data_IF_756985947172
#
_entry.id   IF_756985947172
#
_cell.length_a   1.000
_cell.length_b   1.000
_cell.length_c   1.000
_cell.angle_alpha   90.00
_cell.angle_beta   90.00
_cell.angle_gamma   90.00
#
_symmetry.space_group_name_H-M   'P 1'
#
loop_
_entity.id
_entity.type
_entity.pdbx_description
1 polymer ?
#
# COMPACT_ATOMS: atom_id res chain seq x y z
N UNK A 1 31.90 -22.45 -1.75
CA UNK A 1 30.00 -22.23 -2.09
C UNK A 1 29.56 -21.03 -0.76
N UNK A 2 29.72 -21.55 0.44
CA UNK A 2 28.77 -20.46 1.23
C UNK A 2 29.10 -19.15 1.57
N UNK A 3 30.51 -18.88 1.78
CA UNK A 3 30.49 -17.49 1.73
C UNK A 3 30.15 -16.09 1.18
N UNK A 4 30.77 -16.58 -0.75
CA UNK A 4 30.03 -16.11 -1.66
C UNK A 4 28.72 -15.73 -1.44
N UNK A 5 27.81 -16.81 -1.50
CA UNK A 5 26.22 -16.02 -1.50
C UNK A 5 26.20 -15.09 -0.28
N UNK A 6 26.97 -15.31 0.99
CA UNK A 6 26.55 -13.91 2.03
C UNK A 6 27.36 -12.94 1.67
N UNK A 7 28.21 -13.05 0.86
CA UNK A 7 28.80 -11.65 0.06
C UNK A 7 27.79 -10.79 -1.21
N UNK A 8 27.68 -11.89 -2.02
CA UNK A 8 26.54 -11.84 -2.95
C UNK A 8 25.15 -10.89 -2.26
N UNK A 9 24.71 -11.27 -1.33
CA UNK A 9 23.49 -10.63 -0.43
C UNK A 9 24.29 -9.53 0.12
N UNK A 10 24.97 -9.32 0.78
CA UNK A 10 25.43 -7.81 1.19
C UNK A 10 25.69 -6.99 0.24
N UNK A 11 26.57 -7.29 -0.86
CA UNK A 11 26.87 -6.55 -1.91
C UNK A 11 25.70 -5.93 -2.55
N UNK A 12 24.48 -6.91 -2.93
CA UNK A 12 23.58 -6.38 -3.35
C UNK A 12 22.77 -5.32 -2.23
N UNK A 13 22.24 -5.09 -1.83
CA UNK A 13 21.74 -4.36 -1.28
C UNK A 13 22.33 -3.35 -0.29
N UNK A 14 23.84 -2.85 -0.47
CA UNK A 14 24.67 -2.03 -0.19
C UNK A 14 24.53 -1.82 1.34
N UNK A 15 25.34 -2.70 1.70
CA UNK A 15 25.31 -3.54 3.64
C UNK A 15 26.88 -2.95 3.97
N UNK A 16 27.64 -3.02 2.86
CA UNK A 16 29.04 -2.48 2.82
C UNK A 16 29.27 -1.02 1.61
N UNK A 17 29.12 -0.44 2.09
CA UNK A 17 29.65 0.96 1.08
C UNK A 17 31.09 0.31 0.06
N UNK A 18 31.16 0.18 -1.10
CA UNK A 18 32.39 0.48 -1.17
C UNK A 18 32.80 1.84 -1.33
N UNK A 19 34.10 2.45 -1.11
CA UNK A 19 34.26 4.17 -0.69
C UNK A 19 34.59 4.54 -1.74
N UNK A 20 34.25 5.36 -1.76
CA UNK A 20 35.45 7.04 -2.38
C UNK A 20 34.49 7.94 -1.19
N UNK A 21 35.66 8.61 -0.92
CA UNK A 21 35.48 9.78 0.08
C UNK A 21 35.59 11.48 -0.38
N UNK A 22 34.26 12.29 -0.21
CA UNK A 22 34.50 13.75 -0.47
C UNK A 22 33.76 14.30 -1.09
N UNK A 23 32.66 15.05 -1.41
CA UNK A 23 32.79 16.16 -1.26
C UNK A 23 31.45 16.36 -0.34
N UNK A 24 31.77 17.60 0.52
CA UNK A 24 31.11 18.76 1.87
C UNK A 24 30.90 19.12 0.82
N UNK A 25 29.27 20.42 1.78
CA UNK A 25 29.13 21.22 1.89
C UNK A 25 27.80 21.70 0.23
N UNK A 26 26.24 21.59 0.85
CA UNK A 26 25.36 22.76 1.12
C UNK A 26 24.21 22.50 1.55
N UNK A 27 23.96 23.30 2.45
CA UNK A 27 22.76 23.94 3.12
C UNK A 27 21.66 24.02 2.66
N UNK A 28 20.53 23.30 2.08
CA UNK A 28 19.34 24.12 1.58
C UNK A 28 18.53 24.94 2.97
N UNK A 29 17.51 25.77 2.20
CA UNK A 29 17.25 26.63 3.57
C UNK A 29 15.75 25.95 3.67
N UNK A 30 15.83 26.44 5.25
CA UNK A 30 14.02 26.85 5.55
C UNK A 30 13.12 27.26 4.88
N UNK A 31 11.82 27.37 4.22
CA UNK A 31 11.18 28.26 4.56
C UNK A 31 9.80 26.85 4.70
N UNK A 32 8.79 28.83 4.97
CA UNK A 32 7.63 28.04 5.97
C UNK A 32 6.37 27.01 5.44
N UNK A 33 6.13 26.04 5.76
CA UNK A 33 4.55 25.63 5.08
C UNK A 33 3.61 26.72 4.72
N UNK A 34 3.69 26.72 3.75
CA UNK A 34 2.37 27.37 2.74
C UNK A 34 1.26 26.51 3.66
N UNK A 35 0.14 26.96 3.90
CA UNK A 35 -0.98 26.33 4.22
C UNK A 35 -1.61 25.89 3.01
N UNK A 36 -1.65 25.18 2.82
CA UNK A 36 -2.52 24.17 0.92
C UNK A 36 -3.99 23.94 1.64
N UNK A 37 -4.64 25.35 1.02
CA UNK A 37 -6.26 25.08 1.18
C UNK A 37 -6.54 24.29 0.81
N UNK A 38 -7.62 23.30 2.01
CA UNK A 38 -8.25 22.13 0.90
C UNK A 38 -9.51 22.69 0.52
N UNK A 39 -10.31 22.03 -0.65
CA UNK A 39 -11.23 22.52 -1.30
C UNK A 39 -12.77 21.62 -0.63
N UNK A 40 -14.29 22.07 -0.89
CA UNK A 40 -15.08 21.74 -0.74
C UNK A 40 -16.17 21.53 -1.70
N UNK A 41 -15.92 20.65 -2.19
CA UNK A 41 -17.36 20.57 -3.26
C UNK A 41 -18.26 20.39 -3.18
N UNK A 42 -19.15 20.95 -3.42
CA UNK A 42 -20.75 21.45 -3.57
C UNK A 42 -21.55 20.75 -4.65
N UNK A 43 -22.26 19.60 -5.04
CA UNK A 43 -22.92 19.09 -5.82
C UNK A 43 -24.51 20.01 -5.26
N UNK A 44 -24.92 20.88 -6.32
CA UNK A 44 -26.26 21.37 -5.99
C UNK A 44 -27.01 21.84 -7.02
N UNK A 45 -28.46 21.51 -7.08
CA UNK A 45 -29.27 22.20 -8.31
C UNK A 45 -30.13 23.39 -7.98
N UNK A 46 -29.28 24.13 -7.26
CA UNK A 46 -29.76 25.23 -6.87
C UNK A 46 -31.27 25.64 -5.98
N UNK A 47 -30.75 24.69 -4.88
CA UNK A 47 -32.13 24.91 -3.68
C UNK A 47 -31.79 25.65 -2.64
N UNK A 48 -32.99 26.43 -1.99
CA UNK A 48 -32.34 27.57 -0.71
C UNK A 48 -31.69 26.73 0.09
N UNK A 49 -31.74 25.44 0.19
CA UNK A 49 -30.91 25.10 1.23
C UNK A 49 -29.39 24.92 0.79
N UNK A 50 -29.03 24.41 -0.32
CA UNK A 50 -27.54 24.41 -1.15
C UNK A 50 -27.20 25.59 -1.26
N UNK A 51 -28.14 26.92 -1.50
CA UNK A 51 -27.73 27.99 -1.29
C UNK A 51 -26.98 28.34 0.18
N UNK A 52 -27.99 28.19 0.77
CA UNK A 52 -27.26 28.70 2.62
C UNK A 52 -26.63 28.22 2.93
N UNK A 53 -26.14 26.56 2.71
CA UNK A 53 -24.91 26.05 2.63
C UNK A 53 -23.79 26.91 2.18
N UNK A 54 -23.65 27.00 0.85
CA UNK A 54 -22.36 27.59 0.24
C UNK A 54 -22.33 28.64 0.90
N UNK A 55 -23.60 29.78 0.68
CA UNK A 55 -23.38 30.92 1.90
C UNK A 55 -22.26 30.71 2.85
N UNK A 56 -23.03 29.74 3.88
CA UNK A 56 -22.25 29.76 5.00
C UNK A 56 -20.81 29.20 5.38
N UNK A 57 -20.54 28.27 4.19
CA UNK A 57 -19.25 27.91 3.94
C UNK A 57 -18.45 29.28 3.56
N UNK A 58 -18.87 29.51 2.85
CA UNK A 58 -17.89 31.36 1.86
C UNK A 58 -17.62 31.99 3.22
N UNK A 59 -19.14 32.25 3.91
CA UNK A 59 -18.96 33.12 5.46
C UNK A 59 -17.58 32.94 6.26
N UNK A 60 -17.43 31.48 6.22
CA UNK A 60 -16.31 30.87 6.97
C UNK A 60 -15.16 30.58 6.40
N UNK A 61 -14.85 31.24 5.63
CA UNK A 61 -13.96 31.56 4.67
C UNK A 61 -13.27 30.19 4.06
N UNK A 62 -14.06 29.01 3.92
CA UNK A 62 -13.94 27.58 3.18
C UNK A 62 -13.99 27.57 2.02
N UNK A 63 -12.43 27.46 0.72
CA UNK A 63 -12.70 27.08 -0.09
C UNK A 63 -13.85 26.35 -0.11
N UNK A 64 -14.71 26.92 -1.55
CA UNK A 64 -15.84 25.92 -2.10
C UNK A 64 -15.73 26.05 -3.69
N UNK A 65 -16.05 25.05 -4.44
CA UNK A 65 -16.27 24.69 -5.88
C UNK A 65 -18.31 24.29 -5.74
N UNK A 66 -18.86 24.98 -6.77
CA UNK A 66 -20.12 24.52 -6.60
C UNK A 66 -20.06 23.31 -8.24
N UNK A 67 -20.81 22.38 -8.89
CA UNK A 67 -20.72 21.30 -9.33
C UNK A 67 -22.26 21.67 -9.35
N UNK A 68 -22.90 22.15 -10.52
CA UNK A 68 -24.10 21.91 -11.41
C UNK A 68 -24.35 20.94 -12.15
N UNK A 69 -25.51 20.39 -12.91
CA UNK A 69 -25.64 19.74 -13.86
C UNK A 69 -24.94 19.91 -15.07
N UNK A 70 -25.00 20.95 -15.03
CA UNK A 70 -24.43 21.84 -16.45
C UNK A 70 -23.07 21.92 -16.45
N UNK A 71 -22.18 21.60 -15.43
CA UNK A 71 -20.78 22.08 -15.11
C UNK A 71 -19.92 20.91 -15.82
N UNK A 72 -19.16 21.67 -16.69
CA UNK A 72 -18.26 20.43 -17.31
C UNK A 72 -17.33 19.72 -16.43
N UNK A 73 -17.58 18.67 -16.56
CA UNK A 73 -16.98 17.64 -15.36
C UNK A 73 -15.22 17.12 -16.26
N UNK A 74 -14.53 17.14 -14.95
CA UNK A 74 -13.14 16.84 -15.49
C UNK A 74 -12.01 16.13 -14.27
N UNK A 75 -11.39 15.87 -14.13
CA UNK A 75 -10.24 15.55 -13.20
C UNK A 75 -9.72 16.07 -12.24
N UNK A 76 -9.55 17.40 -13.18
CA UNK A 76 -8.91 18.27 -11.99
C UNK A 76 -10.05 19.17 -11.00
N UNK A 77 -11.35 18.53 -11.33
CA UNK A 77 -12.50 19.24 -10.05
C UNK A 77 -12.53 18.99 -8.61
N UNK A 78 -11.73 17.31 -8.63
CA UNK A 78 -11.70 16.43 -7.37
C UNK A 78 -10.44 16.87 -6.94
N UNK A 79 -9.53 17.44 -7.43
CA UNK A 79 -7.92 17.59 -7.16
C UNK A 79 -8.14 18.34 -6.07
N UNK A 80 -7.66 18.07 -4.84
CA UNK A 80 -7.15 18.63 -3.25
C UNK A 80 -8.83 19.15 -2.83
N UNK A 81 -10.02 17.91 -3.13
CA UNK A 81 -10.85 17.98 -2.27
C UNK A 81 -11.32 16.88 -1.39
N UNK A 82 -11.34 17.39 -0.01
CA UNK A 82 -11.39 16.99 1.06
C UNK A 82 -13.17 16.23 1.40
N UNK A 83 -13.74 17.08 0.96
CA UNK A 83 -15.04 16.81 1.18
C UNK A 83 -16.25 17.22 -0.32
N UNK A 84 -17.22 16.68 -0.30
CA UNK A 84 -18.19 16.77 -1.34
C UNK A 84 -19.69 16.37 -0.34
N UNK A 85 -20.39 17.55 -0.48
CA UNK A 85 -21.56 17.96 -0.37
C UNK A 85 -22.75 17.63 -0.83
N UNK A 86 -23.42 16.56 -0.95
CA UNK A 86 -24.65 16.40 -1.69
C UNK A 86 -25.97 16.76 -1.86
N UNK A 87 -26.77 16.95 -2.47
CA UNK A 87 -28.23 17.40 -1.61
C UNK A 87 -29.20 16.52 -2.52
N UNK A 88 -29.87 15.50 -2.09
CA UNK A 88 -30.68 15.01 -2.18
C UNK A 88 -31.31 14.64 -3.80
N UNK A 89 -32.15 15.94 -3.80
CA UNK A 89 -32.72 16.71 -5.23
C UNK A 89 -31.63 16.81 -6.28
N UNK A 90 -30.19 16.89 -6.16
CA UNK A 90 -29.38 17.45 -6.89
C UNK A 90 -28.73 16.03 -7.52
N UNK A 91 -28.85 14.69 -7.11
CA UNK A 91 -28.66 13.46 -7.66
C UNK A 91 -29.01 13.19 -8.98
N UNK A 92 -28.68 13.50 -10.49
CA UNK A 92 -28.87 12.67 -11.04
C UNK A 92 -27.78 11.63 -11.79
N UNK A 93 -27.86 11.14 -12.64
CA UNK A 93 -27.06 9.92 -13.10
C UNK A 93 -25.83 10.04 -13.41
N UNK A 94 -25.65 11.11 -13.98
CA UNK A 94 -24.07 11.82 -14.47
C UNK A 94 -22.85 12.31 -13.25
N UNK A 95 -23.91 12.54 -11.92
CA UNK A 95 -23.44 13.23 -10.57
C UNK A 95 -22.90 11.69 -10.18
N UNK A 96 -23.71 10.95 -9.98
CA UNK A 96 -23.59 9.49 -9.55
C UNK A 96 -22.49 8.66 -10.12
N UNK A 97 -22.24 8.68 -11.49
CA UNK A 97 -21.66 8.08 -12.15
C UNK A 97 -20.55 8.80 -11.77
N UNK A 98 -20.14 9.61 -11.90
CA UNK A 98 -18.80 10.38 -11.54
C UNK A 98 -18.42 10.48 -10.20
N UNK A 99 -19.36 10.76 -9.18
CA UNK A 99 -18.76 10.31 -8.09
C UNK A 99 -18.28 8.49 -8.02
N UNK A 100 -19.19 7.79 -8.19
CA UNK A 100 -19.18 6.74 -8.11
C UNK A 100 -17.73 6.44 -9.08
N UNK A 101 -17.25 6.51 -10.09
CA UNK A 101 -16.07 6.68 -10.79
C UNK A 101 -14.72 7.68 -9.86
N UNK A 102 -15.22 8.71 -9.06
CA UNK A 102 -13.86 9.74 -8.58
C UNK A 102 -13.63 8.91 -6.99
N UNK A 103 -14.53 8.23 -6.54
CA UNK A 103 -14.71 7.40 -5.51
C UNK A 103 -14.82 6.20 -5.08
N UNK A 104 -14.21 5.57 -6.42
CA UNK A 104 -13.04 4.01 -6.51
C UNK A 104 -12.07 4.41 -5.86
N UNK A 105 -11.44 3.97 -4.76
CA UNK A 105 -10.41 3.59 -4.11
C UNK A 105 -8.76 3.64 -5.53
N UNK A 106 -8.53 4.87 -5.74
CA UNK A 106 -7.55 4.38 -6.81
C UNK A 106 -6.37 3.45 -6.32
N UNK A 107 -6.53 2.25 -6.99
CA UNK A 107 -5.49 1.42 -7.56
C UNK A 107 -4.28 1.97 -8.29
N UNK A 108 -3.42 1.97 -7.63
CA UNK A 108 -1.87 2.12 -8.56
C UNK A 108 -0.96 1.12 -8.13
N UNK A 109 -0.42 0.56 -9.42
CA UNK A 109 0.51 -0.55 -9.48
C UNK A 109 2.19 0.24 -8.50
N UNK A 110 2.12 -0.90 -7.93
CA UNK A 110 3.70 -0.61 -6.98
C UNK A 110 4.37 -1.82 -7.63
N UNK A 111 4.14 -2.74 -8.05
CA UNK A 111 4.86 -3.43 -9.15
C UNK A 111 4.06 -4.14 -10.31
N UNK A 112 3.88 -4.01 -11.57
CA UNK A 112 3.07 -4.76 -12.32
C UNK A 112 4.23 -5.55 -13.45
N UNK A 113 4.05 -7.09 -13.22
CA UNK A 113 4.79 -8.17 -13.38
C UNK A 113 3.81 -8.99 -14.44
N UNK A 114 2.99 -8.29 -15.39
CA UNK A 114 2.85 -8.41 -16.44
C UNK A 114 2.92 -8.59 -17.59
N UNK A 115 3.95 -7.38 -17.33
CA UNK A 115 5.00 -7.28 -18.28
C UNK A 115 6.42 -6.68 -17.73
N UNK A 116 7.26 -8.02 -17.15
CA UNK A 116 8.40 -7.82 -16.56
C UNK A 116 9.69 -7.39 -17.46
N UNK A 117 10.32 -6.18 -17.27
CA UNK A 117 10.84 -6.21 -17.17
C UNK A 117 12.57 -6.24 -16.60
N UNK A 118 13.67 -5.80 -16.87
CA UNK A 118 15.14 -6.28 -15.96
C UNK A 118 15.55 -5.34 -14.70
N UNK A 119 14.31 -4.10 -14.56
CA UNK A 119 14.55 -3.59 -13.57
C UNK A 119 14.02 -4.05 -12.16
N UNK A 120 12.77 -4.58 -12.37
CA UNK A 120 12.18 -5.73 -11.69
C UNK A 120 13.21 -6.89 -11.08
N UNK A 121 13.82 -7.92 -12.16
CA UNK A 121 15.11 -8.66 -11.92
C UNK A 121 15.77 -7.70 -10.85
N UNK A 122 16.15 -6.19 -10.92
CA UNK A 122 17.20 -5.29 -10.33
C UNK A 122 17.19 -5.02 -9.14
N UNK A 123 16.04 -4.91 -8.66
CA UNK A 123 15.33 -4.56 -7.64
C UNK A 123 15.26 -6.08 -6.34
N UNK A 124 15.08 -7.09 -6.98
CA UNK A 124 14.48 -8.01 -5.98
C UNK A 124 15.82 -8.73 -5.78
N UNK A 125 16.02 -8.82 -4.53
CA UNK A 125 17.29 -10.18 -4.13
C UNK A 125 16.81 -10.95 -3.07
N UNK A 126 17.54 -12.01 -2.82
CA UNK A 126 17.40 -12.84 -2.23
C UNK A 126 18.21 -12.70 -0.52
N UNK A 127 17.24 -12.92 0.02
CA UNK A 127 17.59 -12.82 1.57
C UNK A 127 17.23 -14.49 2.40
N UNK A 128 18.24 -14.86 2.41
CA UNK A 128 17.74 -16.44 2.60
C UNK A 128 18.60 -17.20 4.04
N UNK A 129 18.38 -17.94 4.79
CA UNK A 129 18.68 -18.35 6.03
C UNK A 129 20.22 -18.92 6.35
N UNK A 130 20.90 -18.41 5.56
CA UNK A 130 22.43 -18.71 4.81
C UNK A 130 23.27 -17.95 6.33
N UNK A 131 22.91 -16.92 6.89
CA UNK A 131 23.62 -16.70 8.24
C UNK A 131 23.98 -17.78 9.25
N UNK A 132 23.06 -18.53 9.37
CA UNK A 132 23.29 -19.01 10.10
C UNK A 132 23.67 -20.44 10.10
N UNK A 133 23.72 -20.62 8.69
CA UNK A 133 24.50 -21.71 8.05
C UNK A 133 22.93 -22.92 7.40
N UNK A 134 22.08 -22.14 7.69
CA UNK A 134 21.08 -22.73 6.59
C UNK A 134 21.46 -23.14 5.14
N UNK A 135 20.69 -23.91 4.31
CA UNK A 135 21.25 -24.37 3.11
C UNK A 135 19.41 -23.77 2.17
N UNK A 136 18.78 -23.17 2.83
CA UNK A 136 17.94 -22.65 1.94
C UNK A 136 18.02 -21.82 0.98
N UNK A 137 17.54 -21.74 -1.04
CA UNK A 137 17.44 -21.06 -1.67
C UNK A 137 16.76 -20.93 -1.89
N UNK A 138 16.60 -19.55 -2.24
CA UNK A 138 15.03 -18.59 -3.30
C UNK A 138 15.82 -17.96 -4.11
N UNK A 139 14.82 -17.91 -4.89
CA UNK A 139 15.30 -16.44 -6.33
C UNK A 139 14.14 -16.34 -7.30
N UNK A 140 14.09 -15.13 -7.60
CA UNK A 140 12.87 -14.25 -8.19
C UNK A 140 13.27 -14.93 -10.06
N UNK A 141 11.89 -15.74 -10.64
CA UNK A 141 12.22 -16.14 -12.15
C UNK A 141 11.67 -15.06 -12.68
N UNK A 142 11.22 -14.29 -14.14
CA UNK A 142 10.78 -13.51 -15.01
C UNK A 142 9.70 -14.78 -15.32
N UNK A 143 8.55 -15.02 -15.83
CA UNK A 143 7.83 -15.47 -17.07
C UNK A 143 6.91 -14.34 -17.60
N UNK A 144 6.40 -14.82 -18.94
CA UNK A 144 5.67 -14.04 -19.66
C UNK A 144 5.35 -12.96 -19.61
N UNK A 145 3.85 -13.61 -18.66
CA UNK A 145 2.87 -11.95 -17.53
C UNK A 145 3.39 -12.54 -16.31
N UNK A 146 4.07 -12.95 -15.33
CA UNK A 146 4.28 -12.97 -14.14
C UNK A 146 5.69 -12.95 -13.70
N UNK A 147 6.15 -12.87 -12.22
CA UNK A 147 7.28 -13.57 -11.89
C UNK A 147 6.94 -14.41 -10.84
N UNK A 148 7.96 -15.43 -10.41
CA UNK A 148 7.51 -16.43 -9.82
C UNK A 148 9.46 -16.42 -8.57
N UNK A 149 8.11 -16.14 -7.71
CA UNK A 149 9.91 -16.46 -6.13
C UNK A 149 9.08 -17.68 -6.26
N UNK A 150 10.35 -18.64 -6.01
CA UNK A 150 10.66 -20.06 -5.97
C UNK A 150 12.21 -20.12 -5.84
N UNK A 151 12.08 -21.23 -5.23
CA UNK A 151 13.28 -21.87 -4.24
C UNK A 151 13.30 -23.50 -3.67
N UNK A 152 14.42 -23.57 -3.04
CA UNK A 152 14.14 -24.99 -1.96
C UNK A 152 14.88 -24.24 -0.94
N UNK A 153 13.34 -24.42 0.36
CA UNK A 153 13.32 -24.18 2.10
C UNK A 153 13.50 -25.23 2.71
N UNK A 154 14.84 -25.40 3.51
CA UNK A 154 15.57 -26.50 4.10
C UNK A 154 15.18 -25.99 5.83
N UNK A 155 14.80 -26.90 6.15
CA UNK A 155 14.81 -26.91 7.94
C UNK A 155 16.43 -27.70 8.42
N UNK A 156 17.02 -27.97 7.64
CA UNK A 156 18.48 -28.52 7.99
C UNK A 156 19.80 -27.21 8.81
N UNK A 157 20.30 -27.17 9.77
CA UNK A 157 20.92 -25.98 10.40
C UNK A 157 20.36 -25.07 11.00
N UNK A 158 19.07 -25.48 11.32
CA UNK A 158 18.49 -24.23 12.43
C UNK A 158 17.85 -23.49 11.05
N UNK A 159 18.04 -23.91 9.91
CA UNK A 159 17.07 -22.77 8.64
C UNK A 159 15.86 -23.37 8.49
N UNK A 160 15.20 -22.59 8.19
CA UNK A 160 13.71 -22.55 7.67
C UNK A 160 13.21 -21.25 7.16
N UNK A 161 13.90 -21.17 6.48
CA UNK A 161 12.90 -19.49 5.74
C UNK A 161 13.82 -19.11 4.47
N UNK A 162 13.18 -18.62 3.52
CA UNK A 162 13.29 -18.66 1.88
C UNK A 162 12.64 -16.88 2.00
N UNK A 163 13.32 -16.09 1.51
CA UNK A 163 12.56 -15.25 0.87
C UNK A 163 13.41 -14.14 0.11
N UNK A 164 12.53 -12.97 -0.80
CA UNK A 164 13.24 -12.19 -1.70
C UNK A 164 12.59 -10.84 -1.04
N UNK A 165 13.53 -9.48 -1.19
CA UNK A 165 13.27 -8.65 -0.48
C UNK A 165 14.04 -7.51 -1.95
N UNK A 166 13.01 -6.49 -1.94
CA UNK A 166 13.94 -5.29 -2.94
C UNK A 166 14.78 -4.65 -2.28
N UNK A 167 15.80 -3.73 -3.16
CA UNK A 167 16.52 -2.94 -2.73
C UNK A 167 15.78 -2.22 -1.95
N UNK A 168 16.44 -1.09 -1.40
CA UNK A 168 15.76 0.01 -0.46
C UNK A 168 15.80 1.10 -1.82
N UNK A 169 14.19 1.31 -1.72
CA UNK A 169 13.80 2.74 -2.30
C UNK A 169 14.39 4.00 -2.12
N UNK A 170 14.96 4.91 -3.39
CA UNK A 170 15.47 5.82 -3.06
C UNK A 170 15.03 6.65 -3.57
N UNK A 171 14.41 7.58 -3.60
CA UNK A 171 13.48 8.10 -1.84
C UNK A 171 12.52 6.70 -1.52
N UNK A 172 12.52 6.60 -0.36
CA UNK A 172 11.22 6.17 0.34
C UNK A 172 9.74 6.11 -0.69
N UNK A 173 9.30 5.21 -0.82
CA UNK A 173 7.87 4.85 -1.24
C UNK A 173 6.80 6.08 -0.13
N UNK A 174 6.41 6.77 -0.78
CA UNK A 174 5.39 7.69 0.06
C UNK A 174 3.61 6.50 -0.08
N UNK A 175 3.45 5.55 0.48
CA UNK A 175 1.80 5.11 0.27
C UNK A 175 0.49 5.64 1.46
N UNK A 176 1.17 6.98 1.64
CA UNK A 176 0.12 7.86 2.76
C UNK A 176 -1.43 8.21 1.98
N UNK A 177 -1.02 7.72 0.70
CA UNK A 177 -2.49 7.38 -0.11
C UNK A 177 -3.81 6.62 -0.26
N UNK A 178 -2.93 5.04 0.17
CA UNK A 178 -3.30 3.88 0.21
C UNK A 178 -3.68 3.64 1.41
N UNK A 179 -4.82 2.19 2.05
CA UNK A 179 -5.19 2.26 3.31
C UNK A 179 -4.95 0.13 3.03
N UNK A 180 -5.01 0.34 2.01
CA UNK A 180 -4.14 -1.38 1.64
C UNK A 180 -3.24 -1.15 0.67
N UNK A 181 -2.58 -2.73 0.93
CA UNK A 181 -1.21 -2.94 -0.31
C UNK A 181 -2.38 -4.57 -0.65
N UNK A 182 -2.27 -4.67 -2.13
CA UNK A 182 -2.76 -5.61 -2.71
C UNK A 182 -1.72 -6.69 -3.38
N UNK A 183 -1.87 -7.48 -3.45
CA UNK A 183 -1.79 -8.92 -4.34
C UNK A 183 -1.81 -9.48 -4.49
N UNK A 184 -1.74 -9.57 -6.14
CA UNK A 184 -2.40 -10.53 -7.22
C UNK A 184 -1.44 -11.99 -6.86
N UNK A 185 -1.25 -13.22 -6.63
CA UNK A 185 -0.91 -14.18 -6.32
C UNK A 185 -1.57 -15.46 -6.66
N UNK A 186 -0.46 -16.66 -6.99
CA UNK A 186 -1.20 -18.06 -7.36
C UNK A 186 0.30 -18.87 -6.34
N UNK A 187 -0.15 -19.33 -5.36
CA UNK A 187 0.75 -19.90 -4.27
C UNK A 187 0.34 -21.70 -4.34
N UNK A 188 1.43 -22.49 -3.54
CA UNK A 188 1.21 -24.12 -4.09
C UNK A 188 0.99 -24.62 -2.32
N UNK A 189 -0.27 -23.32 -1.87
CA UNK A 189 -0.86 -23.82 -0.89
C UNK A 189 -0.50 -23.61 0.67
N UNK A 190 1.43 -23.12 0.31
CA UNK A 190 1.84 -22.58 1.90
C UNK A 190 1.18 -21.12 2.61
N UNK A 191 1.42 -20.87 3.46
CA UNK A 191 1.41 -19.74 3.67
C UNK A 191 2.59 -19.17 4.15
N UNK A 192 2.45 -17.75 3.52
CA UNK A 192 3.86 -16.49 3.21
C UNK A 192 3.34 -15.85 4.02
N UNK A 193 4.66 -14.42 4.27
CA UNK A 193 4.67 -13.48 4.88
C UNK A 193 4.88 -12.52 3.82
N UNK A 194 4.20 -11.40 3.95
CA UNK A 194 4.69 -9.91 3.06
C UNK A 194 5.29 -9.07 3.95
N UNK A 195 6.25 -8.86 4.08
CA UNK A 195 6.82 -7.68 4.70
C UNK A 195 7.46 -6.61 4.28
N UNK A 196 7.51 -5.44 5.14
CA UNK A 196 8.05 -4.32 4.47
C UNK A 196 8.88 -3.48 5.97
N UNK A 197 9.80 -2.47 4.96
CA UNK A 197 10.28 -1.54 6.10
C UNK A 197 9.94 -0.32 6.27
N UNK A 198 10.10 0.51 7.32
CA UNK A 198 10.31 2.50 7.17
C UNK A 198 11.00 3.17 7.72
N UNK A 199 12.22 2.03 7.88
CA UNK A 199 13.48 2.17 7.83
C UNK A 199 14.84 2.05 6.83
N UNK A 200 15.75 2.36 6.72
CA UNK A 200 16.79 2.32 5.21
C UNK A 200 17.31 1.29 6.28
N UNK A 201 17.50 0.95 7.31
CA UNK A 201 18.58 -0.39 7.82
C UNK A 201 18.37 -1.01 7.77
N UNK A 202 19.56 -2.46 7.08
CA UNK A 202 19.61 -3.49 6.72
C UNK A 202 18.57 -4.31 8.14
N UNK A 203 19.12 -4.35 9.49
CA UNK A 203 18.49 -4.46 10.98
C UNK A 203 17.58 -4.04 11.13
N UNK A 204 16.66 -4.31 11.42
CA UNK A 204 15.67 -3.25 11.86
C UNK A 204 14.34 -3.80 12.07
N UNK A 205 13.33 -2.78 12.45
CA UNK A 205 11.98 -3.07 12.87
C UNK A 205 11.22 -3.65 11.03
N UNK A 206 10.32 -4.47 11.19
CA UNK A 206 9.75 -4.59 9.87
C UNK A 206 8.76 -5.09 10.25
N UNK A 207 7.54 -4.33 9.08
CA UNK A 207 5.98 -4.80 9.48
C UNK A 207 5.69 -5.97 8.64
N UNK A 208 5.07 -6.85 9.30
CA UNK A 208 4.54 -8.11 8.76
C UNK A 208 3.41 -8.46 8.19
N UNK A 209 2.98 -9.40 7.47
CA UNK A 209 1.18 -9.47 7.53
C UNK A 209 1.46 -11.13 6.48
N UNK A 210 0.71 -12.16 7.75
CA UNK A 210 1.14 -13.38 6.69
C UNK A 210 -0.18 -13.92 6.51
N UNK A 211 -0.28 -14.15 5.17
CA UNK A 211 -1.70 -14.86 4.96
C UNK A 211 -1.42 -16.08 3.87
N UNK A 212 -2.25 -17.38 3.99
CA UNK A 212 -2.28 -18.72 3.19
C UNK A 212 -2.43 -18.63 1.79
N UNK A 213 -2.51 -19.23 1.31
CA UNK A 213 -2.68 -19.48 -0.24
C UNK A 213 -3.35 -20.69 -0.58
N UNK A 214 -4.26 -20.55 -1.67
CA UNK A 214 -4.39 -21.94 -2.32
C UNK A 214 -4.04 -22.51 -3.39
N UNK A 215 -3.95 -23.78 -3.59
CA UNK A 215 -3.01 -24.02 -4.24
C UNK A 215 -3.63 -24.16 -5.55
N UNK A 216 -2.05 -23.69 -6.75
CA UNK A 216 -2.42 -23.30 -8.02
C UNK A 216 -4.08 -22.80 -8.23
N UNK A 217 -4.43 -21.67 -7.55
CA UNK A 217 -5.19 -20.98 -7.72
C UNK A 217 -4.78 -19.46 -7.45
N UNK A 218 -5.12 -18.60 -8.56
CA UNK A 218 -4.73 -17.41 -8.09
C UNK A 218 -6.11 -16.70 -7.34
N UNK A 219 -5.59 -15.74 -6.63
CA UNK A 219 -6.42 -15.52 -5.60
C UNK A 219 -5.57 -13.21 -5.24
N UNK A 220 -6.51 -12.47 -5.06
CA UNK A 220 -6.22 -11.56 -4.22
C UNK A 220 -6.03 -11.20 -3.20
N UNK A 221 -4.73 -10.93 -2.52
CA UNK A 221 -4.69 -11.06 -1.25
C UNK A 221 -4.50 -9.52 -0.64
N UNK A 222 -5.59 -9.14 -0.03
CA UNK A 222 -5.70 -7.65 0.44
C UNK A 222 -5.23 -7.72 2.30
N UNK A 223 -3.86 -6.38 2.24
CA UNK A 223 -3.51 -6.38 3.31
C UNK A 223 -3.73 -5.05 4.00
N UNK A 224 -4.38 -5.20 4.95
CA UNK A 224 -4.56 -3.59 5.47
C UNK A 224 -3.46 -3.15 6.20
N UNK A 225 -2.96 -1.81 5.90
CA UNK A 225 -1.93 -0.88 6.47
C UNK A 225 -1.56 -0.84 7.99
N UNK A 226 -3.10 -1.23 8.19
CA UNK A 226 -3.57 -1.37 9.80
C UNK A 226 -3.12 -2.71 10.36
N UNK A 227 -3.58 -3.84 9.63
CA UNK A 227 -2.94 -5.26 10.38
C UNK A 227 -1.10 -5.50 9.94
N UNK A 228 -0.61 -4.34 9.49
CA UNK A 228 1.07 -4.61 9.90
C UNK A 228 1.10 -4.72 10.94
N UNK A 229 1.78 -6.14 11.55
CA UNK A 229 2.54 -6.02 12.98
C UNK A 229 3.86 -5.56 12.64
N UNK A 230 4.25 -4.66 13.97
CA UNK A 230 5.91 -4.45 13.65
C UNK A 230 6.41 -5.90 14.60
N UNK A 231 7.34 -6.12 13.79
CA UNK A 231 8.60 -7.06 14.33
C UNK A 231 9.89 -6.95 14.08
N UNK A 232 10.90 -7.46 15.31
CA UNK A 232 11.85 -7.62 15.47
C UNK A 232 12.64 -8.93 15.41
N UNK A 233 13.15 -9.73 14.62
CA UNK A 233 13.90 -10.82 14.59
C UNK A 233 12.41 -12.18 14.83
N UNK A 234 11.46 -12.07 13.97
CA UNK A 234 10.61 -12.79 14.97
C UNK A 234 9.39 -12.64 15.99
N UNK A 235 9.85 -12.11 16.83
CA UNK A 235 9.07 -11.78 17.86
C UNK A 235 8.79 -10.12 17.38
N UNK A 236 7.17 -10.04 18.00
CA UNK A 236 6.12 -9.03 17.80
C UNK A 236 6.89 -7.95 19.16
N UNK A 237 6.97 -6.18 18.23
CA UNK A 237 7.26 -5.19 18.93
C UNK A 237 6.15 -4.23 18.97
N UNK A 238 5.18 -4.37 19.67
CA UNK A 238 3.66 -3.26 19.81
C UNK A 238 4.40 -1.87 19.82
N UNK A 239 5.06 -1.51 20.87
CA UNK A 239 5.66 -0.48 21.48
C UNK A 239 6.51 0.46 20.04
N UNK A 240 7.02 -0.40 19.18
CA UNK A 240 7.44 0.52 17.96
C UNK A 240 6.06 1.17 16.77
N UNK A 241 5.08 1.03 17.47
CA UNK A 241 4.12 2.05 17.08
C UNK A 241 3.28 1.51 15.43
N UNK A 242 3.08 1.98 14.54
CA UNK A 242 1.87 1.85 13.48
C UNK A 242 2.94 2.19 12.40
N UNK A 243 2.48 1.23 11.45
CA UNK A 243 3.22 1.19 9.77
C UNK A 243 3.37 2.70 9.33
N UNK A 244 4.08 3.42 9.14
CA UNK A 244 4.40 4.59 8.60
C UNK A 244 4.27 4.33 7.49
N UNK A 245 3.30 4.55 6.41
CA UNK A 245 2.98 4.57 5.52
C UNK A 245 3.50 5.68 4.61
N UNK A 246 4.20 6.95 5.21
CA UNK A 246 4.66 7.97 3.81
C UNK A 246 6.58 7.26 3.94
N UNK A 247 6.81 6.52 4.27
CA UNK A 247 8.03 6.16 4.18
C UNK A 247 8.59 4.79 4.12
N UNK A 248 8.17 4.17 2.85
CA UNK A 248 8.50 2.57 2.49
C UNK A 248 9.63 2.42 1.91
N UNK A 249 10.74 2.11 2.80
CA UNK A 249 12.08 1.46 2.38
C UNK A 249 12.27 0.27 1.50
N UNK A 250 11.32 -0.62 2.05
CA UNK A 250 11.41 -1.98 1.18
C UNK A 250 10.15 -2.52 0.93
N UNK A 251 10.05 -3.80 0.09
CA UNK A 251 9.28 -4.98 0.07
C UNK A 251 9.62 -6.03 0.59
N UNK A 252 9.32 -7.35 0.83
CA UNK A 252 9.38 -8.72 0.99
C UNK A 252 8.78 -9.87 0.75
N UNK A 253 8.74 -10.52 -0.15
CA UNK A 253 8.08 -11.96 0.53
C UNK A 253 8.58 -13.49 0.99
N UNK A 254 8.50 -14.02 1.99
CA UNK A 254 9.34 -15.16 2.58
C UNK A 254 8.20 -16.04 2.90
N UNK A 255 8.74 -17.73 2.55
CA UNK A 255 7.81 -18.63 3.21
C UNK A 255 9.40 -18.67 4.18
N UNK A 256 8.16 -19.38 5.47
CA UNK A 256 9.04 -19.51 7.25
C UNK A 256 8.32 -20.36 7.31
N UNK A 257 9.44 -21.33 7.96
CA UNK A 257 8.48 -22.41 9.15
C UNK A 257 7.95 -21.45 10.46
N UNK A 258 8.30 -20.61 10.63
CA UNK A 258 8.71 -20.04 11.67
C UNK A 258 7.11 -19.27 11.98
N UNK A 259 6.46 -18.72 12.72
CA UNK A 259 5.60 -18.08 12.92
C UNK A 259 5.75 -16.77 14.00
N UNK A 260 5.30 -15.74 14.21
CA UNK A 260 5.48 -14.72 14.79
C UNK A 260 5.90 -15.25 16.62
N UNK A 261 6.36 -14.84 17.58
CA UNK A 261 6.38 -15.06 18.86
C UNK A 261 6.82 -16.35 18.80
N UNK A 262 7.97 -17.27 18.31
CA UNK A 262 7.85 -18.58 18.54
C UNK A 262 6.69 -19.67 17.63
N UNK A 263 5.82 -19.06 17.20
CA UNK A 263 4.82 -19.67 16.48
C UNK A 263 5.49 -20.52 15.29
N UNK A 264 4.71 -21.65 14.86
CA UNK A 264 5.31 -22.32 13.56
C UNK A 264 4.01 -21.83 12.42
N UNK A 265 4.61 -21.94 11.36
CA UNK A 265 3.55 -21.96 10.44
C UNK A 265 2.98 -23.63 10.13
N UNK A 266 1.48 -23.44 10.13
CA UNK A 266 0.66 -24.31 10.23
C UNK A 266 0.94 -25.44 9.02
N UNK A 267 1.44 -24.43 7.53
CA UNK A 267 1.26 -25.06 6.36
C UNK A 267 2.57 -25.22 5.63
N UNK A 268 3.60 -25.02 6.70
CA UNK A 268 4.71 -25.04 6.30
C UNK A 268 5.37 -27.01 5.82
N UNK A 269 6.01 -26.72 4.47
CA UNK A 269 6.91 -27.60 4.14
C UNK A 269 8.04 -27.91 3.73
N UNK A 270 9.16 -28.73 4.12
CA UNK A 270 10.66 -28.49 3.51
C UNK A 270 10.02 -28.74 1.81
N UNK A 271 11.25 -28.36 1.78
CA UNK A 271 11.69 -28.79 -0.17
C UNK A 271 11.33 -27.58 -1.30
N UNK A 272 10.64 -27.89 -2.51
CA UNK A 272 10.71 -26.99 -3.19
C UNK A 272 9.31 -26.26 -2.85
N UNK A 273 9.24 -24.33 -3.22
CA UNK A 273 7.88 -23.95 -3.49
C UNK A 273 8.00 -22.71 -4.85
N UNK A 274 6.56 -22.57 -4.99
CA UNK A 274 6.18 -22.07 -5.86
C UNK A 274 4.98 -20.25 -5.63
N UNK A 275 5.49 -19.58 -5.62
CA UNK A 275 4.42 -18.01 -5.14
C UNK A 275 4.40 -17.35 -6.31
N UNK A 276 3.86 -17.63 -7.44
CA UNK A 276 3.97 -16.54 -8.92
C UNK A 276 3.49 -15.35 -8.22
N UNK A 277 3.20 -14.10 -8.88
CA UNK A 277 2.99 -13.33 -8.61
C UNK A 277 2.53 -12.26 -10.21
N UNK A 278 1.77 -11.62 -10.29
CA UNK A 278 1.18 -10.61 -11.45
C UNK A 278 1.20 -8.72 -11.09
N UNK A 279 0.96 -8.74 -9.69
CA UNK A 279 1.41 -7.28 -9.48
C UNK A 279 1.39 -7.41 -7.66
N UNK A 280 1.55 -6.01 -7.83
CA UNK A 280 1.85 -5.55 -6.32
C UNK A 280 0.89 -3.95 -6.83
N UNK A 281 -0.15 -3.73 -5.86
CA UNK A 281 -0.62 -1.89 -5.94
C UNK A 281 -1.16 -2.03 -4.57
N UNK A 282 -0.87 -0.16 -3.82
CA UNK A 282 -1.92 0.49 -3.67
C UNK A 282 -3.11 0.21 -3.45
N UNK A 283 -3.54 0.13 -2.79
CA UNK A 283 -5.38 0.22 -2.68
C UNK A 283 -6.38 0.85 -2.06
N UNK A 284 -7.23 1.23 -1.95
CA UNK A 284 -8.03 2.06 -0.76
C UNK A 284 -8.04 3.62 -0.85
N UNK A 285 -8.69 4.03 -0.14
CA UNK A 285 -9.22 5.39 0.00
C UNK A 285 -8.29 6.59 0.51
N UNK A 286 -7.62 6.40 0.80
CA UNK A 286 -7.03 7.43 1.50
C UNK A 286 -6.76 8.72 0.88
N UNK A 287 -7.65 9.79 1.07
CA UNK A 287 -7.46 11.17 0.19
C UNK A 287 -8.65 11.09 -0.57
N UNK A 288 -9.32 10.20 -0.48
CA UNK A 288 -10.83 10.45 -1.21
C UNK A 288 -11.50 11.49 -0.36
N UNK A 289 -12.37 11.94 -1.28
CA UNK A 289 -13.17 13.57 -0.29
C UNK A 289 -14.15 12.48 0.43
N UNK A 290 -14.64 12.93 1.48
CA UNK A 290 -15.76 12.26 2.79
C UNK A 290 -17.17 13.01 1.89
N UNK A 291 -18.27 12.30 1.58
CA UNK A 291 -19.02 12.58 0.87
C UNK A 291 -20.59 12.56 1.75
N UNK A 292 -20.90 13.80 1.99
CA UNK A 292 -22.23 14.28 2.94
C UNK A 292 -23.58 14.37 1.89
N UNK A 293 -24.38 13.45 1.99
CA UNK A 293 -25.65 13.31 1.56
C UNK A 293 -26.51 14.19 2.67
N UNK A 294 -27.17 15.01 1.90
CA UNK A 294 -28.36 15.65 2.92
C UNK A 294 -29.59 15.56 1.80
N UNK A 295 -30.52 14.88 3.15
CA UNK A 295 -31.99 14.76 2.43
C UNK A 295 -32.26 13.33 2.18
N UNK A 296 -33.19 13.09 1.90
CA UNK A 296 -34.33 11.31 1.94
C UNK A 296 -33.29 10.20 1.42
N UNK A 297 -33.33 9.09 2.08
CA UNK A 297 -32.25 8.14 1.78
C UNK A 297 -32.41 7.33 0.46
N UNK A 298 -33.10 7.60 -0.41
CA UNK A 298 -33.63 7.03 -1.64
C UNK A 298 -32.22 6.74 -2.83
N UNK A 299 -30.55 6.76 -2.58
CA UNK A 299 -29.91 6.50 -3.03
C UNK A 299 -28.61 5.28 -2.41
N UNK A 300 -28.07 4.82 -3.28
CA UNK A 300 -26.89 4.28 -3.14
C UNK A 300 -25.47 4.23 -3.83
N UNK A 301 -24.67 4.94 -3.52
CA UNK A 301 -22.93 5.23 -4.14
C UNK A 301 -22.79 3.60 -3.66
N UNK A 302 -21.57 3.01 -4.91
CA UNK A 302 -21.03 2.31 -4.86
C UNK A 302 -19.68 1.90 -4.12
N UNK A 303 -19.47 3.00 -3.26
CA UNK A 303 -18.69 2.74 -1.82
C UNK A 303 -19.08 3.84 -0.81
N UNK A 304 -20.16 2.88 0.30
CA UNK A 304 -20.63 3.51 1.12
C UNK A 304 -20.19 3.66 2.43
N UNK A 305 -18.73 3.55 2.53
CA UNK A 305 -18.25 3.51 3.48
C UNK A 305 -17.69 5.00 3.84
N UNK A 306 -17.86 5.93 2.96
CA UNK A 306 -17.26 7.58 2.52
C UNK A 306 -18.42 8.56 2.81
N UNK A 307 -19.86 7.54 3.01
CA UNK A 307 -21.01 8.39 2.51
C UNK A 307 -21.75 8.37 4.20
N UNK A 308 -22.01 9.82 3.94
CA UNK A 308 -22.45 10.36 5.49
C UNK A 308 -24.15 10.82 5.15
N UNK A 309 -24.81 9.85 5.66
CA UNK A 309 -26.77 10.66 5.37
C UNK A 309 -27.26 11.41 6.33
N UNK A 310 -27.58 12.50 5.57
CA UNK A 310 -28.00 13.09 6.96
C UNK A 310 -29.51 13.38 6.50
N UNK A 311 -30.42 13.11 7.66
CA UNK A 311 -31.75 12.89 6.83
C UNK A 311 -32.59 13.92 7.87
N UNK A 312 -32.33 14.59 8.49
CA UNK A 312 -33.17 15.45 9.55
C UNK A 312 -32.23 16.81 9.51
N UNK A 313 -33.05 17.61 9.61
CA UNK A 313 -32.64 18.89 9.18
C UNK A 313 -32.14 19.26 10.97
N UNK A 314 -32.67 18.73 11.69
CA UNK A 314 -32.73 19.24 13.35
C UNK A 314 -31.09 19.24 13.91
N UNK A 315 -30.25 18.55 13.74
CA UNK A 315 -29.40 18.17 13.99
C UNK A 315 -27.91 19.08 13.35
N UNK A 316 -28.30 19.98 11.97
CA UNK A 316 -27.46 20.99 12.15
C UNK A 316 -27.38 22.52 12.55
#
# INVERSE_FOLDING_TARGET
>A
MKIKRIWDTLTYFDVIPSFPCLSKFFPAPSTPNQLTMNNILVCSNQTPLAEDTIKFLQEKNYPVTVITPQTPLNSGIFTRVTQIICFSESFNPEIINLLNKYLQPQETYLFNFAHPDSSIKESWGAVDDVVMGGVSESRLLMASNEVIFTGNVSTANNGGFASIRTKNFTPPLDLSAYETILLRVKGDGNRYKFITRCEGKWDGISYCYSFDTVKDTWQTVEIKCADLIPVFRAKTVPEAGNFDRSKVYSLQLMLSKFEYDGGYNPSFQAGNFNLALEWIKGGGAHGLPKVIIIGNNSFSLSTPHHCHYVENYADL
#
